data_IF_546564181624
#
_entry.id   IF_546564181624
#
_cell.length_a   1.000
_cell.length_b   1.000
_cell.length_c   1.000
_cell.angle_alpha   90.00
_cell.angle_beta   90.00
_cell.angle_gamma   90.00
#
_symmetry.space_group_name_H-M   'P 1'
#
loop_
_entity.id
_entity.type
_entity.pdbx_description
1 polymer ?
#
# COMPACT_ATOMS: atom_id res chain seq x y z
N UNK A 1 11.85 31.35 -10.48
CA UNK A 1 12.76 30.43 -11.11
C UNK A 1 14.31 29.97 -10.50
N UNK A 2 14.92 29.37 -10.44
CA UNK A 2 16.05 28.72 -9.93
C UNK A 2 17.10 28.85 -11.14
N UNK A 3 18.08 29.31 -10.87
CA UNK A 3 19.42 29.23 -11.69
C UNK A 3 19.54 27.86 -11.93
N UNK A 4 19.94 27.73 -13.06
CA UNK A 4 21.12 26.36 -12.99
C UNK A 4 22.18 26.42 -14.25
N UNK A 5 23.54 25.99 -14.09
CA UNK A 5 24.38 25.84 -15.09
C UNK A 5 24.67 24.54 -15.61
N UNK A 6 24.62 24.26 -16.80
CA UNK A 6 25.12 22.81 -17.27
C UNK A 6 26.13 22.95 -18.21
N UNK A 7 26.90 22.09 -18.52
CA UNK A 7 28.10 22.10 -19.44
C UNK A 7 27.35 21.11 -20.48
N UNK A 8 27.33 21.83 -22.04
CA UNK A 8 26.62 21.00 -23.24
C UNK A 8 27.94 20.63 -24.14
N UNK A 9 27.67 19.27 -24.59
CA UNK A 9 28.74 19.26 -25.77
C UNK A 9 28.43 19.81 -27.24
N UNK A 10 29.01 20.05 -27.88
CA UNK A 10 29.26 21.08 -29.08
C UNK A 10 28.38 20.70 -29.98
N UNK A 11 28.04 19.26 -30.10
CA UNK A 11 27.00 18.45 -30.86
C UNK A 11 25.48 19.15 -30.36
N UNK A 12 25.54 18.89 -28.83
CA UNK A 12 24.10 19.37 -28.31
C UNK A 12 24.03 20.35 -28.65
N UNK A 13 24.98 21.40 -28.53
CA UNK A 13 24.78 23.33 -28.97
C UNK A 13 24.09 23.38 -29.99
N UNK A 14 25.14 22.66 -31.12
CA UNK A 14 24.51 22.94 -32.66
C UNK A 14 22.96 22.21 -32.96
N UNK A 15 22.58 21.17 -32.09
CA UNK A 15 21.39 20.95 -32.31
C UNK A 15 20.21 21.75 -31.42
N UNK A 16 20.31 22.07 -30.87
CA UNK A 16 19.82 22.94 -29.89
C UNK A 16 19.52 24.72 -30.79
N UNK A 17 20.48 25.17 -31.64
CA UNK A 17 20.40 26.04 -32.29
C UNK A 17 19.62 25.80 -33.51
N UNK A 18 19.80 24.69 -33.81
CA UNK A 18 18.81 24.14 -35.24
C UNK A 18 17.56 24.15 -35.05
N UNK A 19 17.12 23.43 -33.70
CA UNK A 19 15.96 23.05 -33.40
C UNK A 19 15.15 24.63 -32.86
N UNK A 20 16.17 25.30 -32.44
CA UNK A 20 15.64 27.06 -31.77
C UNK A 20 15.32 28.04 -33.25
N UNK A 21 15.89 27.74 -34.49
CA UNK A 21 15.60 28.59 -35.34
C UNK A 21 14.36 27.47 -36.44
N UNK A 22 14.76 26.20 -36.37
CA UNK A 22 13.05 26.15 -37.26
C UNK A 22 11.91 25.86 -36.26
N UNK A 23 11.79 26.44 -35.05
CA UNK A 23 10.88 26.58 -34.90
C UNK A 23 10.37 28.24 -34.42
N UNK A 24 11.40 29.17 -34.29
CA UNK A 24 11.54 30.52 -34.13
C UNK A 24 11.71 30.39 -32.71
N UNK A 25 11.87 29.97 -32.32
CA UNK A 25 11.94 30.30 -30.56
C UNK A 25 13.39 30.80 -29.86
N UNK A 26 13.69 30.95 -28.53
CA UNK A 26 15.14 30.97 -27.93
C UNK A 26 15.72 29.55 -27.70
N UNK A 27 16.69 29.31 -27.70
CA UNK A 27 17.54 28.14 -27.05
C UNK A 27 16.75 27.67 -26.08
N UNK A 28 16.95 28.91 -25.15
CA UNK A 28 16.60 28.35 -23.42
C UNK A 28 14.89 28.18 -23.85
N UNK A 29 14.29 28.38 -23.85
CA UNK A 29 13.17 28.08 -24.55
C UNK A 29 12.70 26.48 -25.22
N UNK A 30 13.67 26.20 -25.86
CA UNK A 30 13.66 24.80 -26.77
C UNK A 30 14.17 24.64 -25.36
N UNK A 31 15.15 24.56 -24.78
CA UNK A 31 15.65 23.56 -23.56
C UNK A 31 14.37 23.38 -22.57
N UNK A 32 13.90 24.18 -22.16
CA UNK A 32 12.87 24.14 -20.94
C UNK A 32 11.33 23.29 -21.60
N UNK A 33 11.78 22.97 -22.89
CA UNK A 33 10.40 22.61 -22.89
C UNK A 33 10.92 21.03 -23.56
N UNK A 34 12.02 20.96 -23.99
CA UNK A 34 12.44 19.59 -23.62
C UNK A 34 12.69 18.74 -22.38
N UNK A 35 13.17 19.46 -21.51
CA UNK A 35 13.14 18.93 -19.98
C UNK A 35 11.35 18.98 -19.43
N UNK A 36 10.57 19.95 -19.81
CA UNK A 36 9.09 19.61 -19.19
C UNK A 36 8.92 18.35 -19.95
N UNK A 37 8.74 18.02 -21.33
CA UNK A 37 8.48 16.88 -21.75
C UNK A 37 9.02 15.91 -21.31
N UNK A 38 10.44 15.53 -21.21
CA UNK A 38 10.63 14.44 -20.90
C UNK A 38 10.83 14.30 -19.55
N UNK A 39 10.90 15.04 -18.42
CA UNK A 39 10.53 14.97 -17.19
C UNK A 39 8.77 14.56 -16.64
N UNK A 40 7.89 14.77 -17.74
CA UNK A 40 6.85 14.42 -17.83
C UNK A 40 6.18 15.35 -16.82
N UNK A 41 6.64 16.47 -16.29
CA UNK A 41 6.34 17.58 -15.57
C UNK A 41 4.44 17.72 -15.43
N UNK A 42 4.67 17.58 -17.09
CA UNK A 42 2.75 17.80 -17.42
C UNK A 42 1.77 16.52 -16.55
N UNK A 43 2.43 15.59 -16.89
CA UNK A 43 1.94 14.12 -16.29
C UNK A 43 1.71 14.06 -15.07
N UNK A 44 2.81 14.78 -14.44
CA UNK A 44 2.78 14.69 -13.00
C UNK A 44 2.41 15.97 -12.03
N UNK A 45 1.49 16.88 -12.69
CA UNK A 45 0.88 17.73 -12.01
C UNK A 45 -0.41 16.97 -11.42
N UNK A 46 -0.51 16.99 -10.02
CA UNK A 46 -0.87 16.52 -9.38
C UNK A 46 -2.46 16.00 -9.79
N UNK A 47 -2.97 14.63 -9.53
CA UNK A 47 -4.36 14.26 -9.92
C UNK A 47 -5.05 15.21 -9.11
N UNK A 48 -6.16 16.04 -9.71
CA UNK A 48 -6.94 16.62 -8.82
C UNK A 48 -7.75 15.48 -7.66
N UNK A 49 -7.67 15.42 -6.35
CA UNK A 49 -7.68 14.54 -5.52
C UNK A 49 -9.49 13.84 -6.18
N UNK A 50 -9.95 14.75 -6.45
CA UNK A 50 -11.37 14.47 -6.62
C UNK A 50 -11.67 13.30 -8.36
N UNK A 51 -10.63 14.21 -9.23
CA UNK A 51 -10.38 12.83 -10.42
C UNK A 51 -10.02 11.52 -9.79
N UNK A 52 -9.42 11.47 -9.06
CA UNK A 52 -8.76 10.28 -8.36
C UNK A 52 -10.00 9.30 -7.89
N UNK A 53 -10.85 10.54 -6.91
CA UNK A 53 -11.44 9.06 -6.25
C UNK A 53 -12.46 8.89 -7.27
N UNK A 54 -12.77 9.76 -8.21
CA UNK A 54 -13.83 9.95 -9.02
C UNK A 54 -13.32 8.12 -10.33
N UNK A 55 -12.49 8.69 -10.57
CA UNK A 55 -11.73 7.45 -11.20
C UNK A 55 -11.83 5.65 -10.12
N UNK A 56 -11.46 6.07 -9.28
CA UNK A 56 -11.64 4.67 -8.23
C UNK A 56 -13.15 4.22 -8.40
N UNK A 57 -14.10 5.31 -7.62
CA UNK A 57 -15.40 5.23 -8.28
C UNK A 57 -15.76 4.40 -9.24
N UNK A 58 -15.69 4.86 -10.52
CA UNK A 58 -16.02 4.19 -12.05
C UNK A 58 -15.34 2.96 -11.73
N UNK A 59 -14.12 2.39 -11.26
CA UNK A 59 -14.08 1.26 -11.09
C UNK A 59 -14.37 0.47 -9.77
N UNK A 60 -15.55 1.03 -8.86
CA UNK A 60 -15.96 0.73 -7.65
C UNK A 60 -17.28 -0.51 -8.10
N UNK A 61 -16.52 -1.67 -8.09
CA UNK A 61 -17.72 -2.61 -8.57
C UNK A 61 -18.76 -3.13 -7.05
N UNK A 62 -19.65 -4.14 -7.45
CA UNK A 62 -20.71 -4.62 -6.41
C UNK A 62 -20.15 -4.95 -5.52
N UNK A 63 -19.12 -4.50 -4.36
CA UNK A 63 -18.58 -5.01 -3.56
C UNK A 63 -19.65 -4.99 -2.02
N UNK A 64 -19.40 -6.22 -1.37
CA UNK A 64 -20.40 -6.02 0.56
C UNK A 64 -20.17 -4.62 0.70
N UNK A 65 -21.40 -4.26 0.82
CA UNK A 65 -21.84 -2.91 2.13
C UNK A 65 -20.32 -2.75 3.01
N UNK A 66 -20.07 -3.77 3.82
CA UNK A 66 -19.28 -3.73 5.16
C UNK A 66 -17.82 -4.51 4.99
N UNK A 67 -17.24 -3.90 3.57
CA UNK A 67 -15.55 -3.86 3.45
C UNK A 67 -14.78 -3.82 5.19
N UNK A 68 -15.24 -2.51 5.30
CA UNK A 68 -14.73 -1.77 6.62
C UNK A 68 -14.70 -2.87 7.70
N UNK A 69 -16.25 -3.52 7.85
CA UNK A 69 -16.28 -4.16 9.71
C UNK A 69 -15.98 -5.45 9.31
N UNK A 70 -16.31 -6.26 7.93
CA UNK A 70 -15.89 -7.58 7.85
C UNK A 70 -14.47 -7.70 7.04
N UNK A 71 -13.65 -6.85 7.22
CA UNK A 71 -12.27 -6.36 6.53
C UNK A 71 -11.49 -7.83 6.47
N UNK A 72 -11.74 -8.54 8.01
CA UNK A 72 -10.75 -10.02 8.20
C UNK A 72 -11.77 -10.90 7.92
N UNK A 73 -12.95 -10.99 7.80
CA UNK A 73 -13.63 -11.94 7.14
C UNK A 73 -14.00 -12.50 5.78
N UNK A 74 -13.38 -11.01 4.94
CA UNK A 74 -13.46 -10.80 3.65
C UNK A 74 -12.02 -11.32 3.12
N UNK A 75 -10.72 -11.05 4.13
CA UNK A 75 -9.41 -10.93 3.62
C UNK A 75 -9.17 -12.04 4.90
N UNK A 76 -9.65 -13.48 4.91
CA UNK A 76 -9.36 -14.44 6.15
C UNK A 76 -10.66 -15.28 6.00
N UNK A 77 -11.57 -15.50 5.62
CA UNK A 77 -12.64 -16.02 5.94
C UNK A 77 -12.91 -16.86 7.21
N UNK A 78 -14.10 -17.05 7.46
CA UNK A 78 -15.15 -18.07 8.75
C UNK A 78 -14.42 -17.11 10.26
N UNK A 79 -14.13 -15.76 9.98
CA UNK A 79 -13.96 -14.61 10.80
C UNK A 79 -12.16 -14.72 11.25
N UNK A 80 -11.42 -15.27 10.71
CA UNK A 80 -9.81 -14.70 11.06
C UNK A 80 -8.92 -15.52 10.92
N UNK A 81 -8.07 -15.83 10.55
CA UNK A 81 -7.03 -17.15 10.45
C UNK A 81 -5.93 -16.76 11.51
N UNK A 82 -6.43 -16.21 12.59
CA UNK A 82 -5.83 -15.86 13.75
C UNK A 82 -6.83 -16.68 15.19
N UNK A 83 -8.10 -16.31 15.08
CA UNK A 83 -9.28 -15.82 15.42
C UNK A 83 -10.12 -17.24 14.81
N UNK A 84 -10.27 -17.96 13.65
CA UNK A 84 -11.39 -18.15 12.87
C UNK A 84 -11.37 -19.50 13.47
N UNK A 85 -12.52 -20.40 13.61
CA UNK A 85 -12.75 -21.57 14.46
C UNK A 85 -11.66 -22.63 14.11
N UNK A 86 -10.50 -22.69 15.16
CA UNK A 86 -9.89 -23.47 15.89
C UNK A 86 -10.42 -23.76 17.47
N UNK A 87 -11.53 -24.77 17.29
CA UNK A 87 -12.39 -24.86 18.99
C UNK A 87 -11.49 -26.08 19.98
N UNK A 88 -10.51 -26.02 19.79
CA UNK A 88 -9.33 -26.77 20.19
C UNK A 88 -8.76 -26.81 21.49
N UNK A 89 -9.11 -25.29 22.46
CA UNK A 89 -7.85 -25.42 23.76
C UNK A 89 -8.65 -24.59 24.66
N UNK A 90 -9.67 -24.41 25.29
CA UNK A 90 -10.11 -23.88 26.17
C UNK A 90 -11.17 -24.43 27.33
N UNK A 91 -11.41 -25.80 26.70
CA UNK A 91 -12.56 -26.64 27.92
C UNK A 91 -12.08 -28.82 27.63
N UNK A 92 -11.35 -28.36 29.24
CA UNK A 92 -10.91 -29.75 29.24
C UNK A 92 -12.06 -30.73 29.14
N UNK A 93 -11.69 -32.08 28.49
CA UNK A 93 -12.92 -33.11 28.58
C UNK A 93 -13.30 -33.03 30.13
N UNK A 94 -14.43 -33.56 30.57
CA UNK A 94 -15.06 -34.07 31.34
C UNK A 94 -14.26 -35.22 32.81
N UNK A 95 -13.42 -36.05 31.80
CA UNK A 95 -12.65 -37.06 32.24
C UNK A 95 -11.38 -36.35 32.59
N UNK A 96 -10.86 -35.29 31.97
CA UNK A 96 -9.24 -34.59 32.21
C UNK A 96 -9.44 -33.91 33.66
N UNK A 97 -10.83 -33.12 33.59
CA UNK A 97 -11.26 -32.40 35.03
C UNK A 97 -11.10 -33.73 36.48
N UNK A 98 -11.81 -34.52 35.89
CA UNK A 98 -11.74 -35.28 37.21
C UNK A 98 -10.32 -36.00 37.21
N UNK A 99 -9.18 -36.03 36.20
CA UNK A 99 -8.11 -36.47 36.50
C UNK A 99 -7.13 -35.94 37.44
N UNK A 100 -7.34 -34.60 36.59
CA UNK A 100 -6.69 -33.15 37.58
C UNK A 100 -7.37 -32.93 38.98
N UNK A 101 -8.70 -33.17 39.60
CA UNK A 101 -8.95 -33.61 41.09
C UNK A 101 -8.80 -34.52 41.60
N UNK A 102 -8.56 -35.73 41.15
CA UNK A 102 -7.49 -36.69 41.72
C UNK A 102 -5.79 -36.25 41.93
N UNK A 103 -5.73 -36.03 41.38
CA UNK A 103 -4.27 -35.72 41.21
C UNK A 103 -4.05 -34.57 42.34
N UNK A 104 -4.60 -33.28 42.21
CA UNK A 104 -4.96 -32.38 43.25
C UNK A 104 -4.85 -32.92 44.75
N UNK A 105 -6.03 -33.80 44.73
CA UNK A 105 -6.02 -34.72 46.06
C UNK A 105 -4.70 -35.56 46.89
N UNK A 106 -3.91 -35.93 45.77
CA UNK A 106 -3.29 -37.02 46.24
C UNK A 106 -2.23 -35.98 46.41
N UNK A 107 -1.83 -34.74 45.99
CA UNK A 107 -0.53 -34.06 46.53
C UNK A 107 -0.97 -33.34 47.53
N UNK A 108 -2.72 -32.95 48.15
CA UNK A 108 -2.63 -32.60 49.44
C UNK A 108 -2.61 -33.94 50.18
N UNK A 109 -3.01 -35.10 50.36
CA UNK A 109 -2.91 -35.88 51.49
C UNK A 109 -1.45 -36.58 51.17
N UNK A 110 -0.22 -36.06 50.52
CA UNK A 110 0.48 -36.63 50.60
C UNK A 110 1.63 -35.49 51.71
N UNK A 111 1.09 -34.37 51.82
CA UNK A 111 1.70 -33.10 52.18
C UNK A 111 1.32 -32.64 53.72
N UNK A 112 0.45 -33.58 54.14
CA UNK A 112 0.12 -33.94 55.43
C UNK A 112 0.11 -35.12 56.16
N UNK A 113 1.22 -35.72 55.95
CA UNK A 113 2.14 -36.86 56.26
C UNK A 113 3.53 -36.34 56.60
#
# INVERSE_FOLDING_TARGET
MIRKQLYLTPEIERELVIEARRHGKTTAEVVRNILEKSLNIEKRKKENPGAVLLRLAANAGHGPKDLSTNLYSYLYGEKSSKYGKDKRTTTLTKAEEKRLERFLNDQKTSRRR
#
